data_IF_578788484538
#
_entry.id   IF_578788484538
#
_cell.length_a   1.000
_cell.length_b   1.000
_cell.length_c   1.000
_cell.angle_alpha   90.00
_cell.angle_beta   90.00
_cell.angle_gamma   90.00
#
_symmetry.space_group_name_H-M   'P 1'
#
loop_
_entity.id
_entity.type
_entity.pdbx_description
1 polymer ?
#
# COMPACT_ATOMS: atom_id res chain seq x y z
N UNK A 1 -13.09 -13.16 1.90
CA UNK A 1 -11.81 -11.95 2.51
C UNK A 1 -10.84 -11.22 1.35
N UNK A 2 -11.16 -10.27 1.27
CA UNK A 2 -10.30 -9.56 -0.24
C UNK A 2 -8.61 -10.02 0.79
N UNK A 3 -8.10 -9.89 -0.26
CA UNK A 3 -6.52 -10.38 0.44
C UNK A 3 -6.19 -8.94 0.98
N UNK A 4 -5.35 -8.94 1.80
CA UNK A 4 -4.91 -7.79 2.80
C UNK A 4 -4.16 -7.45 2.00
N UNK A 5 -3.38 -7.79 0.74
CA UNK A 5 -2.51 -6.89 -0.11
C UNK A 5 -3.65 -5.93 -1.07
N UNK A 6 -4.48 -6.71 -1.43
CA UNK A 6 -4.92 -5.70 -2.56
C UNK A 6 -5.94 -4.60 -1.40
N UNK A 7 -6.59 -4.43 -0.52
CA UNK A 7 -6.93 -3.60 0.30
C UNK A 7 -6.00 -2.84 0.63
N UNK A 8 -4.90 -3.11 1.02
CA UNK A 8 -3.80 -2.31 1.54
C UNK A 8 -3.45 -1.13 -0.26
N UNK A 9 -3.16 -1.92 -1.26
CA UNK A 9 -3.18 -1.27 -2.12
C UNK A 9 -3.89 -0.35 -3.07
N UNK A 10 -5.04 -0.66 -2.68
CA UNK A 10 -6.28 0.46 -2.71
C UNK A 10 -6.41 1.63 -2.03
N UNK A 11 -6.41 1.15 -0.43
CA UNK A 11 -5.99 2.49 0.52
C UNK A 11 -4.66 3.23 -0.07
N UNK A 12 -3.49 3.04 0.07
CA UNK A 12 -2.31 3.84 -0.72
C UNK A 12 -2.76 4.68 -1.98
N UNK A 13 -3.52 4.22 -2.82
CA UNK A 13 -3.54 4.82 -4.12
C UNK A 13 -5.10 6.16 -3.34
N UNK A 14 -5.90 5.54 -2.91
CA UNK A 14 -7.07 6.08 -2.25
C UNK A 14 -6.29 7.71 -1.22
N UNK A 15 -5.14 7.66 -0.06
CA UNK A 15 -4.72 8.57 0.26
C UNK A 15 -3.60 9.25 -0.08
N UNK A 16 -3.09 8.69 -1.71
CA UNK A 16 -2.02 9.41 -2.11
C UNK A 16 -3.44 10.21 -3.51
N UNK A 17 -4.39 10.31 -3.58
CA UNK A 17 -5.33 10.98 -4.60
C UNK A 17 -5.93 11.61 -3.68
N UNK A 18 -6.11 11.83 -1.93
CA UNK A 18 -6.28 12.47 -1.21
C UNK A 18 -5.17 13.90 -0.85
N UNK A 19 -3.73 13.25 -0.75
CA UNK A 19 -3.05 14.02 -0.61
C UNK A 19 -2.73 14.86 -1.90
N UNK A 20 -2.90 14.93 -3.23
CA UNK A 20 -3.15 15.87 -4.26
C UNK A 20 -3.80 16.68 -4.34
N UNK A 21 -5.24 16.39 -3.77
CA UNK A 21 -6.48 16.76 -3.70
C UNK A 21 -6.89 17.61 -2.42
N UNK A 22 -5.96 17.63 -1.39
CA UNK A 22 -5.58 18.53 -0.04
C UNK A 22 -5.47 20.04 -0.32
N UNK A 23 -5.82 20.60 0.30
CA UNK A 23 -5.88 21.90 0.28
C UNK A 23 -4.64 22.53 1.27
N UNK A 24 -4.92 22.11 2.36
CA UNK A 24 -3.75 22.35 3.07
C UNK A 24 -2.29 21.49 3.22
N UNK A 25 -1.24 22.19 3.22
CA UNK A 25 -0.05 21.51 3.12
C UNK A 25 0.17 20.11 4.03
N UNK A 26 -0.26 20.65 5.55
CA UNK A 26 -0.29 19.45 6.40
C UNK A 26 -1.45 18.16 5.77
N UNK A 27 -2.68 18.35 5.50
CA UNK A 27 -3.27 17.22 5.07
C UNK A 27 -2.59 16.80 3.98
N UNK A 28 -1.84 17.45 3.19
CA UNK A 28 -0.93 16.49 2.01
C UNK A 28 0.16 16.06 2.32
N UNK A 29 0.38 16.12 3.56
CA UNK A 29 1.68 15.86 4.48
C UNK A 29 0.92 14.28 5.24
N UNK A 30 0.32 14.67 5.97
CA UNK A 30 -0.57 13.63 6.62
C UNK A 30 -1.03 12.37 5.45
N UNK A 31 -1.91 13.04 4.45
CA UNK A 31 -2.48 11.92 3.31
C UNK A 31 -1.04 10.77 2.75
N UNK A 32 0.08 12.19 2.15
CA UNK A 32 1.29 11.51 1.85
C UNK A 32 1.91 10.42 2.73
N UNK A 33 1.90 10.51 3.82
CA UNK A 33 2.73 9.36 5.06
C UNK A 33 1.85 8.52 4.63
N UNK A 34 0.20 8.74 5.04
CA UNK A 34 -0.59 7.24 5.29
C UNK A 34 -0.57 6.59 4.06
N UNK A 35 -0.35 7.23 2.88
CA UNK A 35 0.04 6.35 1.27
C UNK A 35 0.95 5.68 1.34
N UNK A 36 2.03 6.09 1.70
CA UNK A 36 3.38 5.26 1.96
C UNK A 36 3.35 4.04 3.02
N UNK A 37 2.63 4.54 4.61
CA UNK A 37 2.20 3.27 5.01
C UNK A 37 1.60 1.93 4.70
N UNK A 38 0.26 2.48 3.76
CA UNK A 38 -0.25 1.62 3.27
C UNK A 38 0.48 0.86 2.08
N UNK A 39 1.26 1.60 1.61
CA UNK A 39 1.98 0.52 0.34
C UNK A 39 3.12 -0.07 0.51
N UNK A 40 3.67 0.32 1.76
CA UNK A 40 4.59 -0.90 2.56
C UNK A 40 4.20 -1.91 3.18
N UNK A 41 3.09 -1.77 3.65
CA UNK A 41 2.31 -2.68 4.43
C UNK A 41 1.64 -4.07 2.86
N UNK A 42 1.66 -2.94 1.84
CA UNK A 42 0.93 -3.90 1.14
C UNK A 42 2.25 -4.96 0.28
N UNK A 43 3.53 -4.17 0.19
CA UNK A 43 4.51 -4.95 -0.38
C UNK A 43 4.80 -6.07 0.74
N UNK A 44 4.57 -5.88 2.09
CA UNK A 44 5.00 -7.32 3.09
C UNK A 44 3.92 -8.11 2.83
N UNK A 45 2.57 -7.72 2.33
CA UNK A 45 1.83 -8.63 2.12
C UNK A 45 2.26 -9.38 0.91
N UNK A 46 2.45 -8.33 0.13
CA UNK A 46 3.22 -9.38 -1.61
C UNK A 46 4.61 -10.97 -0.99
N UNK A 47 5.37 -10.16 -0.12
CA UNK A 47 6.78 -10.45 -0.24
C UNK A 47 6.07 -11.84 0.70
N UNK A 48 5.29 -12.02 1.85
CA UNK A 48 5.03 -13.19 2.16
C UNK A 48 4.52 -14.09 1.51
N UNK A 49 4.17 -13.99 0.27
CA UNK A 49 3.22 -15.15 -0.88
C UNK A 49 4.28 -15.85 -1.56
N UNK A 50 5.34 -14.64 -1.95
CA UNK A 50 6.27 -15.03 -2.70
C UNK A 50 7.14 -16.32 -2.46
N UNK A 51 7.35 -16.85 -1.13
CA UNK A 51 8.33 -17.62 -0.71
C UNK A 51 7.68 -19.27 -1.08
N UNK A 52 6.78 -19.38 -1.36
CA UNK A 52 5.79 -20.64 -1.97
C UNK A 52 5.73 -20.61 -3.34
N UNK A 53 6.59 -19.96 -4.23
CA UNK A 53 6.85 -20.10 -5.89
C UNK A 53 8.04 -20.50 -6.09
N UNK A 54 9.00 -20.16 -5.44
CA UNK A 54 10.38 -20.02 -5.83
C UNK A 54 11.02 -21.87 -5.57
N UNK A 55 10.26 -22.23 -4.93
CA UNK A 55 10.46 -24.02 -4.84
C UNK A 55 10.11 -25.22 -5.49
N UNK A 56 9.43 -24.82 -6.37
CA UNK A 56 9.27 -25.99 -7.54
C UNK A 56 10.22 -25.78 -8.59
N UNK A 57 11.20 -24.91 -8.78
CA UNK A 57 12.64 -24.60 -10.01
C UNK A 57 13.64 -25.00 -9.43
N UNK A 58 13.90 -26.12 -9.21
CA UNK A 58 15.10 -26.97 -8.43
C UNK A 58 15.54 -28.28 -8.86
#
# INVERSE_FOLDING_TARGET
>A
MESNERYYRRRAIEERMAAQRAISEAARTWHAKLAQDFADRASACTSTIDCTHAAIAG
#
